data_IF_820916114324
#
_entry.id   IF_820916114324
#
_cell.length_a   1.000
_cell.length_b   1.000
_cell.length_c   1.000
_cell.angle_alpha   90.00
_cell.angle_beta   90.00
_cell.angle_gamma   90.00
#
_symmetry.space_group_name_H-M   'P 1'
#
loop_
_entity.id
_entity.type
_entity.pdbx_description
1 polymer ?
#
# COMPACT_ATOMS: atom_id res chain seq x y z
N UNK A 1 24.99 -5.62 -27.48
CA UNK A 1 24.52 -5.05 -26.15
C UNK A 1 23.28 -6.52 -25.39
N UNK A 2 23.90 -6.37 -24.16
CA UNK A 2 23.34 -8.34 -23.28
C UNK A 2 21.76 -7.42 -23.57
N UNK A 3 20.95 -8.56 -23.76
CA UNK A 3 19.78 -8.59 -23.87
C UNK A 3 19.20 -8.85 -23.06
N UNK A 4 18.68 -7.83 -21.94
CA UNK A 4 17.92 -7.78 -20.10
C UNK A 4 16.73 -8.70 -20.45
N UNK A 5 16.85 -9.69 -19.63
CA UNK A 5 15.37 -10.53 -19.78
C UNK A 5 14.55 -10.27 -18.83
N UNK A 6 13.73 -9.31 -19.11
CA UNK A 6 12.46 -8.91 -17.68
C UNK A 6 11.96 -10.31 -16.59
N UNK A 7 12.18 -10.08 -15.69
CA UNK A 7 11.87 -11.45 -14.47
C UNK A 7 10.25 -11.04 -14.17
N UNK A 8 9.61 -9.86 -14.47
CA UNK A 8 8.20 -9.19 -13.64
C UNK A 8 7.51 -8.98 -15.31
N UNK A 9 8.19 -9.50 -16.67
CA UNK A 9 7.52 -9.02 -17.97
C UNK A 9 5.70 -8.93 -17.40
N UNK A 10 5.48 -10.12 -17.16
CA UNK A 10 3.85 -10.50 -17.02
C UNK A 10 3.11 -9.70 -16.36
N UNK A 11 3.49 -9.01 -15.45
CA UNK A 11 2.90 -8.46 -13.82
C UNK A 11 2.64 -7.04 -14.44
N UNK A 12 4.07 -6.89 -14.60
CA UNK A 12 3.79 -4.91 -16.08
C UNK A 12 3.06 -4.78 -16.74
N UNK A 13 2.89 -5.89 -17.63
CA UNK A 13 2.13 -5.66 -18.96
C UNK A 13 1.02 -5.97 -18.12
N UNK A 14 0.31 -6.45 -17.11
CA UNK A 14 -0.92 -6.28 -16.69
C UNK A 14 -1.37 -5.12 -16.35
N UNK A 15 0.14 -4.30 -15.29
CA UNK A 15 -0.17 -2.80 -14.73
C UNK A 15 -0.20 -1.76 -15.92
N UNK A 16 0.65 -2.17 -17.24
CA UNK A 16 0.62 -1.26 -17.79
C UNK A 16 -0.62 -1.60 -18.72
N UNK A 17 -1.46 -2.69 -18.78
CA UNK A 17 -2.80 -2.24 -19.26
C UNK A 17 -3.77 -2.02 -18.29
N UNK A 18 -3.70 -1.93 -17.08
CA UNK A 18 -4.35 -1.41 -16.44
C UNK A 18 -4.64 0.53 -16.31
N UNK A 19 -2.88 1.07 -16.68
CA UNK A 19 -3.04 2.65 -16.85
C UNK A 19 -3.77 2.98 -17.95
N UNK A 20 -4.16 2.03 -18.98
CA UNK A 20 -4.58 1.96 -19.98
C UNK A 20 -3.73 2.02 -21.40
N UNK A 21 -2.76 1.92 -21.66
CA UNK A 21 -1.82 0.89 -22.16
C UNK A 21 -2.08 0.03 -23.02
N UNK A 22 -1.64 -0.73 -24.32
CA UNK A 22 -1.95 -1.82 -25.53
C UNK A 22 -1.37 -3.05 -24.79
N UNK A 23 -2.76 -3.91 -24.90
CA UNK A 23 -2.57 -5.21 -24.51
C UNK A 23 -1.05 -5.83 -24.51
N UNK A 24 -0.26 -5.46 -25.48
CA UNK A 24 1.35 -6.21 -25.78
C UNK A 24 1.72 -5.10 -26.37
N UNK A 25 2.98 -4.56 -25.18
CA UNK A 25 3.89 -3.72 -25.05
C UNK A 25 4.70 -4.69 -26.03
N UNK A 26 6.13 -3.71 -26.12
CA UNK A 26 6.91 -4.30 -26.64
C UNK A 26 7.98 -4.70 -25.26
N UNK A 27 8.95 -5.82 -25.62
CA UNK A 27 9.66 -6.79 -24.66
C UNK A 27 10.55 -5.39 -24.42
N UNK A 28 11.27 -4.59 -25.03
CA UNK A 28 11.83 -3.56 -24.69
C UNK A 28 11.54 -2.64 -23.85
N UNK A 29 10.32 -2.19 -23.94
CA UNK A 29 9.60 -1.08 -23.06
C UNK A 29 9.29 -1.93 -21.73
N UNK A 30 8.95 -3.03 -22.17
CA UNK A 30 8.98 -3.89 -20.62
C UNK A 30 9.91 -3.62 -19.80
N UNK A 31 11.27 -4.26 -20.05
CA UNK A 31 12.55 -4.31 -20.13
C UNK A 31 12.90 -2.78 -19.35
N UNK A 32 13.07 -1.30 -19.70
CA UNK A 32 12.70 -0.40 -19.25
C UNK A 32 12.05 -0.11 -17.96
N UNK A 33 10.80 -0.09 -18.11
CA UNK A 33 10.16 -0.14 -17.08
C UNK A 33 10.26 -0.83 -16.03
N UNK A 34 10.91 -2.23 -15.92
CA UNK A 34 11.63 -2.78 -14.76
C UNK A 34 12.88 -2.26 -14.49
N UNK A 35 13.74 -1.58 -14.91
CA UNK A 35 14.65 -1.08 -14.62
C UNK A 35 14.39 0.15 -13.64
N UNK A 36 13.88 1.04 -14.40
CA UNK A 36 12.84 2.27 -13.77
C UNK A 36 12.49 1.76 -12.19
N UNK A 37 11.76 0.66 -12.04
CA UNK A 37 11.00 -0.44 -10.67
C UNK A 37 12.42 -0.16 -9.75
N UNK A 38 13.12 -0.76 -10.43
CA UNK A 38 14.60 -1.39 -9.62
C UNK A 38 15.50 -0.11 -8.92
N UNK A 39 15.37 1.05 -9.92
CA UNK A 39 16.58 2.04 -9.24
C UNK A 39 15.44 2.73 -8.30
N UNK A 40 14.01 3.04 -8.68
CA UNK A 40 13.23 3.65 -7.78
C UNK A 40 13.02 2.91 -6.10
N UNK A 41 13.03 1.54 -6.53
CA UNK A 41 12.97 0.99 -5.12
C UNK A 41 14.30 0.78 -4.53
N UNK A 42 15.26 0.69 -4.92
CA UNK A 42 16.82 1.10 -4.73
C UNK A 42 17.48 2.10 -3.92
N UNK A 43 16.77 2.96 -4.41
CA UNK A 43 16.61 4.75 -4.14
C UNK A 43 15.84 4.87 -2.55
N UNK A 44 14.36 4.32 -2.89
CA UNK A 44 13.69 4.37 -1.53
C UNK A 44 13.98 3.33 -0.04
N UNK A 45 14.80 1.73 -0.61
CA UNK A 45 15.13 1.34 0.39
C UNK A 45 16.66 2.20 0.92
N UNK A 46 17.50 2.67 -0.17
CA UNK A 46 18.55 3.22 0.73
C UNK A 46 18.19 4.32 1.82
N UNK A 47 17.62 5.44 1.21
CA UNK A 47 16.92 6.60 2.07
C UNK A 47 15.78 6.09 3.08
N UNK A 48 15.51 4.90 3.13
CA UNK A 48 14.95 4.48 4.43
C UNK A 48 15.87 3.97 5.50
N UNK A 49 16.68 3.08 4.83
CA UNK A 49 17.76 2.68 5.56
C UNK A 49 18.71 4.02 5.94
N UNK A 50 18.91 5.41 5.63
CA UNK A 50 19.25 6.12 5.91
C UNK A 50 18.82 7.23 7.41
N UNK A 51 17.20 7.27 6.87
CA UNK A 51 16.27 7.74 8.46
C UNK A 51 16.35 6.79 9.51
N UNK A 52 16.46 5.30 8.92
CA UNK A 52 16.43 3.74 10.01
C UNK A 52 17.49 4.31 10.85
N UNK A 53 18.63 4.59 10.58
CA UNK A 53 19.85 4.48 11.02
C UNK A 53 20.40 6.31 11.54
N UNK A 54 19.59 6.98 11.74
CA UNK A 54 19.73 8.14 12.07
C UNK A 54 18.77 8.24 13.47
N UNK A 55 17.77 6.85 13.31
CA UNK A 55 17.19 7.09 14.82
C UNK A 55 17.75 6.17 16.00
N UNK A 56 18.65 5.23 15.21
CA UNK A 56 19.46 4.60 15.54
C UNK A 56 18.75 2.60 15.78
N UNK A 57 18.13 2.92 14.50
CA UNK A 57 17.32 1.85 14.59
C UNK A 57 17.95 0.53 13.80
N UNK A 58 18.25 -0.45 13.67
CA UNK A 58 18.57 -1.67 13.39
C UNK A 58 17.47 -2.16 11.92
N UNK A 59 16.51 -1.99 12.02
CA UNK A 59 15.39 -2.36 11.22
C UNK A 59 14.93 -0.97 10.15
N UNK A 60 14.31 -1.43 9.50
CA UNK A 60 13.82 -0.75 9.01
C UNK A 60 12.23 -0.47 9.06
N UNK A 61 11.59 0.54 9.89
CA UNK A 61 10.06 0.02 9.88
C UNK A 61 9.50 0.88 8.75
N UNK A 62 8.10 0.45 8.78
CA UNK A 62 7.17 1.05 7.99
C UNK A 62 6.66 2.44 7.96
N UNK A 63 7.23 3.45 9.04
CA UNK A 63 7.05 4.67 9.01
C UNK A 63 8.30 5.31 8.60
N UNK A 64 9.21 4.99 8.25
CA UNK A 64 10.48 5.06 7.54
C UNK A 64 10.06 5.30 5.76
N UNK A 65 9.33 4.56 5.35
CA UNK A 65 8.77 4.64 4.03
C UNK A 65 7.83 5.47 3.68
N UNK A 66 6.58 5.68 5.09
CA UNK A 66 5.88 6.43 4.82
C UNK A 66 6.46 8.07 5.01
N UNK A 67 7.55 8.21 5.73
CA UNK A 67 7.45 9.42 6.07
C UNK A 67 8.41 9.96 4.59
N UNK A 68 8.88 9.42 3.62
CA UNK A 68 9.45 9.31 2.20
C UNK A 68 8.17 9.96 1.66
N UNK A 69 6.86 10.20 1.53
CA UNK A 69 5.46 9.97 1.10
C UNK A 69 4.99 11.11 1.42
N UNK A 70 5.47 11.29 2.83
CA UNK A 70 4.88 12.83 3.47
C UNK A 70 4.37 13.82 3.06
N UNK A 71 5.00 14.29 1.88
CA UNK A 71 4.01 15.30 1.07
C UNK A 71 2.91 15.34 0.30
N UNK A 72 2.40 14.19 -0.04
CA UNK A 72 1.52 13.32 -0.28
C UNK A 72 -0.10 12.47 0.34
N UNK A 73 -0.85 13.43 1.00
CA UNK A 73 -1.91 12.79 1.83
C UNK A 73 -2.59 12.15 1.53
N UNK A 74 -2.65 12.07 -0.02
CA UNK A 74 -3.65 11.28 -0.77
C UNK A 74 -3.42 10.20 -1.32
N UNK A 75 -2.03 10.01 -1.25
CA UNK A 75 -0.76 8.67 -1.83
C UNK A 75 -1.23 7.87 -0.40
N UNK A 76 -0.37 8.72 0.34
CA UNK A 76 -0.71 7.85 2.17
C UNK A 76 -1.99 7.69 2.44
N UNK A 77 -3.11 7.85 2.59
CA UNK A 77 -4.50 7.94 2.91
C UNK A 77 -4.71 6.58 2.27
N UNK A 78 -4.23 6.23 1.07
CA UNK A 78 -4.87 5.24 0.18
C UNK A 78 -3.51 3.92 0.66
N UNK A 79 -2.61 4.09 0.86
CA UNK A 79 -1.58 3.35 1.34
C UNK A 79 -2.32 2.38 3.24
N UNK A 80 -2.43 3.92 3.69
CA UNK A 80 -3.55 3.43 4.84
C UNK A 80 -4.57 2.47 4.61
N UNK A 81 -5.61 2.96 4.06
CA UNK A 81 -7.05 2.19 3.97
C UNK A 81 -6.10 0.63 3.53
N UNK A 82 -5.22 0.84 2.51
CA UNK A 82 -4.85 -0.46 1.87
C UNK A 82 -4.62 -1.55 2.90
N UNK A 83 -3.80 -1.11 3.78
CA UNK A 83 -3.30 -2.01 4.86
C UNK A 83 -3.99 -2.20 5.92
N UNK A 84 -4.85 -1.45 6.43
CA UNK A 84 -5.82 -1.65 6.82
C UNK A 84 -6.80 -2.50 6.48
N UNK A 85 -7.10 -2.56 5.12
CA UNK A 85 -8.06 -3.91 4.94
C UNK A 85 -7.73 -5.29 4.22
N UNK A 86 -6.35 -5.00 4.05
CA UNK A 86 -4.94 -6.10 3.91
C UNK A 86 -5.33 -6.44 6.01
N UNK A 87 -4.96 -6.30 6.41
CA UNK A 87 -5.25 -6.28 8.29
C UNK A 87 -6.42 -6.87 8.41
N UNK A 88 -7.26 -6.90 8.13
CA UNK A 88 -9.10 -7.10 8.52
C UNK A 88 -9.27 -8.62 7.72
N UNK A 89 -8.83 -8.38 6.26
CA UNK A 89 -8.62 -9.53 5.74
C UNK A 89 -7.91 -11.00 6.18
N UNK A 90 -6.68 -10.56 6.80
CA UNK A 90 -6.01 -11.11 7.16
C UNK A 90 -6.52 -12.13 8.83
N UNK A 91 -7.17 -10.80 9.67
CA UNK A 91 -7.66 -11.43 10.61
C UNK A 91 -9.04 -11.86 10.36
N UNK A 92 -9.47 -11.74 9.56
CA UNK A 92 -11.04 -12.71 8.73
C UNK A 92 -10.66 -14.16 8.78
N UNK A 93 -9.56 -13.96 7.97
CA UNK A 93 -9.06 -15.37 7.78
C UNK A 93 -8.39 -16.26 8.98
N UNK A 94 -7.76 -15.99 10.23
CA UNK A 94 -7.26 -16.39 10.99
C UNK A 94 -8.50 -16.56 12.04
N UNK A 95 -9.23 -16.27 11.81
CA UNK A 95 -10.96 -16.51 12.98
C UNK A 95 -11.40 -17.42 11.96
N UNK A 96 -11.42 -18.03 10.73
CA UNK A 96 -12.04 -19.73 10.22
C UNK A 96 -11.03 -20.06 10.11
N UNK A 97 -9.84 -20.21 10.56
CA UNK A 97 -8.92 -21.16 10.93
C UNK A 97 -8.68 -21.14 12.49
N UNK A 98 -9.62 -22.08 13.53
CA UNK A 98 -9.16 -22.40 15.04
C UNK A 98 -8.21 -23.64 15.15
N UNK A 99 -6.95 -22.89 14.65
CA UNK A 99 -5.55 -23.27 15.24
C UNK A 99 -4.73 -22.91 16.11
N UNK A 100 -4.78 -23.22 17.79
CA UNK A 100 -3.95 -22.66 18.30
C UNK A 100 -2.77 -22.03 18.38
N UNK A 101 -1.87 -22.52 17.23
CA UNK A 101 -0.57 -22.25 17.56
C UNK A 101 -0.15 -21.17 16.48
N UNK A 102 -0.63 -20.51 15.45
CA UNK A 102 -0.27 -19.47 14.52
C UNK A 102 -0.60 -17.94 15.10
N UNK A 103 -1.01 -17.89 16.50
CA UNK A 103 -1.17 -17.01 17.50
C UNK A 103 0.64 -16.06 17.87
N UNK A 104 1.63 -16.93 17.61
CA UNK A 104 3.21 -16.49 17.51
C UNK A 104 3.50 -15.70 16.40
N UNK A 105 3.38 -16.06 15.36
CA UNK A 105 3.64 -15.58 13.78
C UNK A 105 2.90 -14.17 13.26
N UNK A 106 2.02 -14.21 13.91
CA UNK A 106 1.37 -13.00 13.90
C UNK A 106 1.57 -11.62 14.57
N UNK A 107 2.24 -12.57 15.92
CA UNK A 107 2.86 -11.17 16.61
C UNK A 107 4.27 -10.64 16.66
N UNK A 108 5.34 -11.69 15.58
CA UNK A 108 6.34 -11.25 15.07
C UNK A 108 5.97 -10.32 14.17
N UNK A 109 5.07 -10.51 12.86
CA UNK A 109 4.97 -9.21 12.22
C UNK A 109 4.08 -7.85 12.46
N UNK A 110 3.57 -8.11 13.94
CA UNK A 110 3.14 -7.24 14.71
C UNK A 110 4.23 -6.44 15.35
N UNK A 111 5.27 -7.19 15.92
CA UNK A 111 5.75 -6.80 16.48
C UNK A 111 7.57 -5.83 15.75
N UNK A 112 7.50 -6.24 14.96
CA UNK A 112 8.63 -5.18 13.99
C UNK A 112 8.06 -4.06 14.04
N UNK A 113 6.79 -3.42 14.09
CA UNK A 113 6.24 -2.07 13.97
C UNK A 113 6.30 -1.36 15.45
N UNK A 114 7.05 -1.26 15.80
CA UNK A 114 7.72 -0.68 17.29
C UNK A 114 6.77 0.81 16.91
N UNK A 115 5.79 0.99 17.82
CA UNK A 115 4.93 1.90 18.12
C UNK A 115 3.98 1.38 19.25
N UNK A 116 4.66 2.13 20.46
CA UNK A 116 4.28 2.15 21.47
C UNK A 116 2.91 1.63 21.94
N UNK A 117 2.62 0.44 22.30
CA UNK A 117 0.99 0.34 22.44
C UNK A 117 0.67 -0.05 23.54
N UNK A 118 0.25 1.27 23.81
CA UNK A 118 -0.15 1.25 25.57
C UNK A 118 -1.39 0.03 25.46
N UNK A 119 -1.29 -0.80 26.29
CA UNK A 119 -2.28 -2.17 26.87
C UNK A 119 -2.97 -2.09 27.71
N UNK A 120 -4.11 -0.80 27.00
CA UNK A 120 -5.38 -0.76 27.59
C UNK A 120 -6.54 -1.49 27.48
N UNK A 121 -6.56 -3.19 28.69
CA UNK A 121 -7.01 -3.91 28.36
C UNK A 121 -8.95 -3.76 28.67
N UNK A 122 -9.36 -2.83 28.04
CA UNK A 122 -10.75 -2.50 27.92
C UNK A 122 -11.56 -1.70 26.78
N UNK A 123 -10.73 -1.39 26.10
CA UNK A 123 -11.28 -1.01 24.67
C UNK A 123 -10.66 -1.94 23.52
N UNK A 124 -11.54 -1.92 22.65
CA UNK A 124 -11.29 -2.92 21.46
C UNK A 124 -11.39 -1.80 20.33
N UNK A 125 -10.62 -0.70 20.94
CA UNK A 125 -10.74 0.64 19.81
C UNK A 125 -9.35 0.22 18.99
N UNK A 126 -9.96 -0.13 17.21
CA UNK A 126 -9.19 -0.63 16.57
C UNK A 126 -7.16 0.07 16.40
N UNK A 127 -6.76 -0.54 16.60
CA UNK A 127 -5.41 0.59 16.13
C UNK A 127 -5.75 1.23 14.91
N UNK A 128 -5.79 2.73 15.50
CA UNK A 128 -5.10 3.50 14.24
C UNK A 128 -3.70 3.40 14.57
N UNK A 129 -3.07 3.58 12.83
CA UNK A 129 -2.00 3.31 12.23
C UNK A 129 -2.16 5.32 12.37
N UNK A 130 -1.67 5.68 13.67
CA UNK A 130 -0.46 7.17 13.92
C UNK A 130 0.26 7.28 13.12
N UNK A 131 0.75 8.20 12.45
CA UNK A 131 1.89 8.48 11.63
C UNK A 131 2.69 9.41 12.54
N UNK A 132 3.80 9.60 13.27
CA UNK A 132 4.47 10.09 14.15
C UNK A 132 4.55 11.41 14.03
N UNK A 133 4.61 12.13 13.02
CA UNK A 133 4.04 13.53 12.15
C UNK A 133 2.87 14.32 12.14
N UNK A 134 1.75 13.27 12.56
CA UNK A 134 0.38 13.90 12.57
C UNK A 134 0.26 14.78 13.70
N UNK A 135 -0.89 15.81 13.68
CA UNK A 135 -0.91 16.43 15.02
C UNK A 135 -1.15 15.93 16.36
N UNK A 136 -1.87 14.88 16.11
CA UNK A 136 -2.33 13.90 16.93
C UNK A 136 -1.23 13.34 17.73
N UNK A 137 -0.16 13.46 17.21
CA UNK A 137 1.58 12.84 17.77
C UNK A 137 2.37 14.14 18.49
N UNK A 138 1.87 15.58 18.23
CA UNK A 138 2.03 16.10 19.09
C UNK A 138 2.08 16.49 20.52
N UNK A 139 1.08 15.84 20.70
CA UNK A 139 0.30 15.80 22.25
C UNK A 139 0.43 14.26 23.22
N UNK A 140 1.09 14.26 24.08
CA UNK A 140 1.25 13.18 24.76
C UNK A 140 0.06 12.64 25.53
N UNK A 141 -1.29 13.37 25.11
CA UNK A 141 -2.31 12.96 25.94
C UNK A 141 -3.42 12.78 25.14
N UNK A 142 -3.68 11.62 24.48
CA UNK A 142 -5.33 11.02 23.55
C UNK A 142 -5.94 11.42 24.07
N UNK A 143 -6.51 12.43 23.27
CA UNK A 143 -8.41 12.92 23.41
C UNK A 143 -9.23 11.95 23.43
N UNK A 144 -9.86 11.66 24.09
CA UNK A 144 -11.02 10.94 23.91
C UNK A 144 -11.86 11.72 22.01
N UNK A 145 -12.02 10.21 21.65
CA UNK A 145 -12.14 10.64 20.40
C UNK A 145 -13.28 11.64 19.62
N UNK A 146 -12.84 12.73 19.67
CA UNK A 146 -14.59 13.58 18.98
C UNK A 146 -14.90 12.57 17.55
N UNK A 147 -16.05 12.96 17.79
CA UNK A 147 -16.40 12.42 16.32
C UNK A 147 -16.37 12.72 15.04
N UNK A 148 -15.34 13.40 14.77
CA UNK A 148 -14.74 13.73 13.72
C UNK A 148 -15.41 13.05 12.47
N UNK A 149 -15.92 13.50 11.42
CA UNK A 149 -16.04 12.38 10.60
C UNK A 149 -15.17 11.81 9.89
N UNK A 150 -15.15 10.18 9.91
CA UNK A 150 -13.61 9.22 9.43
C UNK A 150 -14.31 9.76 7.30
N UNK A 151 -14.28 10.94 6.82
CA UNK A 151 -14.15 11.65 5.90
C UNK A 151 -12.40 11.52 5.18
N UNK A 152 -12.15 11.30 4.54
CA UNK A 152 -11.23 11.19 3.34
C UNK A 152 -11.32 12.78 2.93
N UNK A 153 -10.16 13.35 3.30
CA UNK A 153 -10.24 15.08 2.61
C UNK A 153 -10.62 15.29 1.26
N UNK A 154 -11.39 16.25 1.43
CA UNK A 154 -12.13 16.72 -0.29
C UNK A 154 -11.35 16.20 -1.16
N UNK A 155 -10.13 16.44 -0.94
CA UNK A 155 -8.94 16.19 -2.33
C UNK A 155 -8.52 14.42 -2.39
N UNK A 156 -9.37 13.72 -1.79
CA UNK A 156 -9.12 12.40 -1.50
C UNK A 156 -10.21 11.62 -2.13
N UNK A 157 -11.45 12.74 -1.83
CA UNK A 157 -12.42 11.75 -2.70
C UNK A 157 -12.07 12.31 -4.36
N UNK A 158 -11.81 13.29 -4.69
CA UNK A 158 -11.61 13.90 -5.55
C UNK A 158 -10.99 13.03 -6.36
N UNK A 159 -9.94 12.91 -6.03
CA UNK A 159 -8.83 11.70 -6.84
C UNK A 159 -9.01 10.20 -6.79
N UNK A 160 -10.16 9.81 -6.49
CA UNK A 160 -10.87 9.11 -6.71
C UNK A 160 -12.07 8.47 -7.33
N UNK A 161 -12.74 10.00 -7.48
CA UNK A 161 -13.76 10.19 -8.51
C UNK A 161 -12.90 10.19 -9.78
N UNK A 162 -11.64 11.08 -9.53
CA UNK A 162 -11.00 10.74 -11.41
C UNK A 162 -10.85 9.54 -11.41
N UNK A 163 -10.41 8.80 -10.78
CA UNK A 163 -10.23 7.51 -10.96
C UNK A 163 -11.36 6.52 -11.33
N UNK A 164 -12.30 7.01 -10.68
CA UNK A 164 -13.63 5.95 -11.40
C UNK A 164 -14.23 6.67 -12.80
N UNK A 165 -13.95 8.20 -12.87
CA UNK A 165 -14.55 8.83 -14.30
C UNK A 165 -12.98 7.90 -15.54
N UNK A 166 -11.62 7.85 -15.42
CA UNK A 166 -11.06 7.19 -15.74
C UNK A 166 -11.30 5.76 -16.72
N UNK A 167 -11.46 4.93 -15.64
CA UNK A 167 -11.99 3.59 -15.59
C UNK A 167 -13.37 3.13 -16.11
N UNK A 168 -14.29 4.41 -16.18
CA UNK A 168 -15.56 4.17 -16.61
C UNK A 168 -15.28 4.67 -18.49
N UNK A 169 -14.14 5.43 -18.23
CA UNK A 169 -13.71 6.08 -20.08
C UNK A 169 -13.39 4.81 -20.94
N UNK A 170 -12.57 3.80 -20.08
CA UNK A 170 -11.98 3.09 -20.68
C UNK A 170 -13.23 1.61 -20.74
N UNK A 171 -13.76 1.20 -20.07
CA UNK A 171 -14.73 0.13 -19.72
C UNK A 171 -16.39 0.36 -20.84
N UNK A 172 -16.35 1.80 -21.09
CA UNK A 172 -17.37 2.19 -22.07
C UNK A 172 -17.03 1.48 -23.42
N UNK A 173 -15.91 1.45 -24.17
CA UNK A 173 -15.90 0.86 -25.75
C UNK A 173 -15.34 -0.85 -25.63
N UNK A 174 -15.35 -1.28 -24.30
CA UNK A 174 -14.74 -2.58 -24.12
C UNK A 174 -15.88 -3.88 -24.16
N UNK A 175 -15.86 -4.72 -24.86
CA UNK A 175 -16.85 -5.79 -25.36
C UNK A 175 -16.65 -6.79 -23.89
N UNK A 176 -17.73 -7.35 -23.64
CA UNK A 176 -18.20 -8.76 -22.71
C UNK A 176 -16.55 -9.50 -22.35
N UNK A 177 -15.48 -9.93 -23.19
CA UNK A 177 -14.89 -10.55 -23.21
C UNK A 177 -13.19 -9.74 -22.91
N UNK A 178 -13.26 -8.56 -23.21
CA UNK A 178 -12.29 -7.57 -22.90
C UNK A 178 -12.17 -6.90 -21.79
N UNK A 179 -13.33 -6.75 -20.73
CA UNK A 179 -14.25 -6.52 -20.10
C UNK A 179 -13.38 -7.19 -18.79
N UNK A 180 -13.99 -8.63 -19.18
CA UNK A 180 -13.38 -9.95 -18.26
C UNK A 180 -11.81 -9.55 -17.85
N UNK A 181 -11.54 -9.97 -19.00
CA UNK A 181 -9.84 -9.74 -19.20
C UNK A 181 -9.27 -8.69 -18.05
N UNK A 182 -9.63 -6.97 -18.35
CA UNK A 182 -9.57 -6.29 -17.82
C UNK A 182 -9.88 -6.13 -16.33
N UNK A 183 -11.10 -6.58 -15.56
CA UNK A 183 -11.13 -7.00 -14.59
C UNK A 183 -9.99 -8.21 -13.30
N UNK A 184 -10.09 -9.11 -14.37
CA UNK A 184 -9.03 -9.83 -14.04
C UNK A 184 -7.44 -9.18 -13.80
N UNK A 185 -7.32 -8.74 -14.70
CA UNK A 185 -5.47 -7.85 -14.88
C UNK A 185 -5.95 -6.89 -13.67
N UNK A 186 -6.83 -6.47 -13.61
CA UNK A 186 -6.71 -4.89 -12.28
C UNK A 186 -6.99 -6.21 -11.07
N UNK A 187 -7.64 -7.10 -10.48
CA UNK A 187 -7.24 -7.89 -9.56
C UNK A 187 -6.18 -8.47 -9.18
N UNK A 188 -5.13 -8.82 -10.21
CA UNK A 188 -3.94 -9.51 -10.14
C UNK A 188 -2.60 -8.49 -10.32
N UNK A 189 -2.85 -7.16 -10.08
CA UNK A 189 -1.74 -6.29 -10.82
C UNK A 189 -1.37 -6.12 -9.75
N UNK A 190 -0.57 -6.59 -8.84
CA UNK A 190 0.06 -6.65 -7.67
C UNK A 190 1.13 -7.27 -8.21
N UNK A 191 2.47 -6.86 -8.05
CA UNK A 191 3.74 -7.58 -7.98
C UNK A 191 4.04 -8.36 -6.65
N UNK A 192 4.07 -10.05 -6.71
CA UNK A 192 4.19 -11.08 -5.67
C UNK A 192 5.74 -10.92 -5.47
#
# INVERSE_FOLDING_TARGET
>A
MSTYEPKFASEIQRMMYIAGETQDPSVEAIAVVEEIIRDQLVLMLTTANELASRRGARFISNADLFFQIRHDPIRLGRIMNLLRWNRLRLKSKAKSDKCDAELAAVKDLAEVLDVPVQKDKKNRKRPKLVLPWNVESYVSVELPESQEPEGLLPEANQATVERLRRADQMTRRMTAKEYTTWAESRRRASFS
#
